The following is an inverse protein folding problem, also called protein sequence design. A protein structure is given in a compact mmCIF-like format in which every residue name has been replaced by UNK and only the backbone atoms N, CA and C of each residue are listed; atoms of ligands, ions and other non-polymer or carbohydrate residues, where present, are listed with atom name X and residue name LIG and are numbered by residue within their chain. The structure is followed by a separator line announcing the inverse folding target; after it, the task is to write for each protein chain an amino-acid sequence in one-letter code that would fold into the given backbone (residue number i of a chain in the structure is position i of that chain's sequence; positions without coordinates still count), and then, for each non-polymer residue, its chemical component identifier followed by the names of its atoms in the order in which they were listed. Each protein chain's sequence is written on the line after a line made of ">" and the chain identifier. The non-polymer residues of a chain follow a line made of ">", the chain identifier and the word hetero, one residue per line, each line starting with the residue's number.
data_IF_594975825958
#
_entry.id   IF_594975825958
#
_cell.length_a   1.000
_cell.length_b   1.000
_cell.length_c   1.000
_cell.angle_alpha   90.00
_cell.angle_beta   90.00
_cell.angle_gamma   90.00
#
_symmetry.space_group_name_H-M   'P 1'
#
loop_
_entity.id
_entity.type
_entity.pdbx_description
1 polymer ?
#
# COMPACT_ATOMS: atom_id res chain seq x y z
N UNK A 1 61.69 47.02 -34.60
CA UNK A 1 60.85 46.04 -34.49
C UNK A 1 60.23 45.45 -32.71
N UNK A 2 59.59 46.11 -32.86
CA UNK A 2 58.25 45.58 -31.36
C UNK A 2 57.65 45.16 -31.54
N UNK A 3 57.46 43.72 -31.21
CA UNK A 3 55.66 43.06 -31.62
C UNK A 3 55.11 42.68 -30.71
N UNK A 4 53.75 43.60 -30.49
CA UNK A 4 53.17 43.32 -29.34
C UNK A 4 52.31 42.12 -29.51
N UNK A 5 52.34 41.15 -28.51
CA UNK A 5 51.29 40.16 -28.34
C UNK A 5 50.20 40.59 -27.88
N UNK A 6 48.70 40.03 -28.61
CA UNK A 6 47.45 40.46 -27.94
C UNK A 6 47.36 38.79 -27.56
N UNK A 7 47.00 38.61 -26.68
CA UNK A 7 46.67 37.56 -25.65
C UNK A 7 45.30 37.51 -25.71
N UNK A 8 44.34 36.67 -26.01
CA UNK A 8 42.95 37.10 -26.46
C UNK A 8 42.54 35.83 -24.86
N UNK A 9 41.87 36.40 -23.91
CA UNK A 9 41.34 35.67 -22.82
C UNK A 9 39.91 35.29 -23.25
N UNK A 10 39.94 34.09 -24.04
CA UNK A 10 38.47 32.98 -24.18
C UNK A 10 37.89 33.47 -22.48
N UNK A 11 37.01 33.76 -22.56
CA UNK A 11 36.18 33.38 -21.59
C UNK A 11 35.11 32.50 -22.01
N UNK A 12 35.57 31.38 -21.21
CA UNK A 12 34.55 30.38 -21.20
C UNK A 12 34.09 30.36 -20.08
N UNK A 13 32.41 30.78 -20.43
CA UNK A 13 31.24 31.21 -19.71
C UNK A 13 30.83 29.78 -19.34
N UNK A 14 30.62 29.24 -17.97
CA UNK A 14 30.02 28.26 -17.74
C UNK A 14 28.68 27.62 -18.58
N UNK A 15 28.74 27.09 -19.10
CA UNK A 15 27.38 26.68 -19.56
C UNK A 15 27.33 25.95 -18.44
N UNK A 16 25.63 26.21 -18.04
CA UNK A 16 25.26 25.72 -16.95
C UNK A 16 23.83 24.32 -17.15
N UNK A 17 24.10 23.49 -17.38
CA UNK A 17 23.29 22.17 -17.87
C UNK A 17 22.03 22.53 -17.28
N UNK A 18 20.99 22.36 -18.39
CA UNK A 18 19.43 22.27 -17.58
C UNK A 18 19.85 20.97 -17.03
N UNK A 19 19.03 21.28 -15.61
CA UNK A 19 18.43 19.88 -14.82
C UNK A 19 18.26 18.45 -15.52
N UNK A 20 18.75 17.95 -15.86
CA UNK A 20 18.18 16.51 -16.17
C UNK A 20 16.69 15.90 -15.33
N UNK A 21 16.23 15.45 -16.80
CA UNK A 21 14.63 14.92 -16.65
C UNK A 21 14.82 13.84 -15.93
N UNK A 22 13.94 14.00 -14.27
CA UNK A 22 13.89 12.81 -13.28
C UNK A 22 13.26 12.15 -14.53
N UNK A 23 14.06 10.27 -13.90
CA UNK A 23 13.40 9.35 -14.76
C UNK A 23 12.44 8.78 -13.81
N UNK A 24 11.33 8.02 -14.85
CA UNK A 24 10.03 7.46 -14.37
C UNK A 24 10.45 6.22 -14.03
N UNK A 25 10.22 5.58 -12.50
CA UNK A 25 10.60 4.41 -12.39
C UNK A 25 9.09 3.01 -13.07
N UNK A 26 9.51 2.68 -13.22
CA UNK A 26 8.20 1.57 -13.98
C UNK A 26 8.72 0.01 -13.20
N UNK A 27 8.00 -0.33 -12.10
CA UNK A 27 7.70 -1.51 -11.91
C UNK A 27 7.24 -2.87 -12.68
N UNK A 28 7.60 -3.87 -12.64
CA UNK A 28 6.66 -4.44 -13.47
C UNK A 28 5.67 -4.92 -13.06
N UNK A 29 4.60 -5.21 -14.19
CA UNK A 29 3.17 -5.62 -14.12
C UNK A 29 2.53 -4.60 -15.27
N UNK A 30 1.28 -4.47 -15.18
CA UNK A 30 0.57 -3.77 -16.04
C UNK A 30 0.83 -1.80 -15.02
N UNK A 31 0.30 -0.63 -15.71
CA UNK A 31 0.60 0.46 -15.30
C UNK A 31 -1.00 1.20 -16.07
N UNK A 32 -1.38 1.91 -14.70
CA UNK A 32 -2.43 3.20 -15.23
C UNK A 32 -1.84 3.64 -16.36
N UNK A 33 -2.48 4.15 -16.99
CA UNK A 33 -1.63 4.80 -18.11
C UNK A 33 -1.89 6.36 -17.49
N UNK A 34 -0.66 7.11 -17.82
CA UNK A 34 -0.22 8.78 -17.38
C UNK A 34 -1.12 8.78 -16.19
N UNK A 35 -0.66 7.90 -15.13
CA UNK A 35 -0.64 7.84 -13.84
C UNK A 35 0.04 7.65 -12.94
N UNK A 36 1.04 8.40 -11.95
CA UNK A 36 2.27 8.78 -11.56
C UNK A 36 1.92 9.17 -9.60
N UNK A 37 3.25 8.55 -9.17
CA UNK A 37 3.08 8.81 -7.63
C UNK A 37 4.65 9.81 -7.84
N UNK A 38 4.39 10.70 -7.59
CA UNK A 38 5.85 11.71 -7.13
C UNK A 38 5.87 11.95 -5.71
N UNK A 39 7.28 12.04 -5.34
CA UNK A 39 7.64 12.06 -4.05
C UNK A 39 8.53 13.24 -4.28
N UNK A 40 8.05 14.06 -3.41
CA UNK A 40 8.90 15.58 -3.28
C UNK A 40 9.79 15.73 -2.17
N UNK A 41 10.93 16.13 -2.26
CA UNK A 41 12.04 15.92 -1.48
C UNK A 41 11.68 16.68 -0.06
N UNK A 42 12.21 16.71 1.46
CA UNK A 42 11.96 16.87 2.33
C UNK A 42 11.78 18.52 2.42
N UNK A 43 11.56 19.29 3.14
CA UNK A 43 10.78 20.58 3.17
C UNK A 43 10.47 21.21 2.50
N UNK A 44 9.98 20.29 1.54
CA UNK A 44 9.07 20.90 -0.12
C UNK A 44 7.51 21.34 0.58
N UNK A 45 6.91 22.43 0.34
CA UNK A 45 5.70 22.15 0.50
C UNK A 45 5.39 21.70 -0.24
N UNK A 46 4.43 20.99 -0.38
CA UNK A 46 3.34 19.72 -1.47
C UNK A 46 2.16 20.66 -1.70
N UNK A 47 1.90 21.61 -0.82
CA UNK A 47 0.47 22.75 -1.59
C UNK A 47 1.14 23.62 -2.44
N UNK A 48 1.87 24.27 -2.17
CA UNK A 48 2.59 25.60 -2.62
C UNK A 48 2.91 24.87 -4.05
N UNK A 49 3.77 23.67 -4.31
CA UNK A 49 3.87 23.08 -5.32
C UNK A 49 2.97 22.51 -6.10
N UNK A 50 1.88 21.77 -5.58
CA UNK A 50 0.52 21.51 -6.15
C UNK A 50 0.22 22.79 -7.05
N UNK A 51 -0.20 23.98 -6.31
CA UNK A 51 -0.46 24.88 -6.55
C UNK A 51 -0.08 25.42 -7.79
N UNK A 52 1.57 25.72 -8.14
CA UNK A 52 2.08 26.12 -8.98
C UNK A 52 2.12 25.08 -10.53
N UNK A 53 1.59 23.71 -10.02
CA UNK A 53 1.72 22.92 -10.57
C UNK A 53 0.15 23.38 -11.76
N UNK A 54 -0.99 23.19 -10.84
CA UNK A 54 -2.19 23.75 -11.39
C UNK A 54 -2.08 24.88 -12.04
N UNK A 55 -1.56 26.33 -12.11
CA UNK A 55 -1.40 26.96 -12.24
C UNK A 55 -0.77 26.52 -13.93
N UNK A 56 -0.16 25.87 -14.13
CA UNK A 56 0.63 25.19 -15.50
C UNK A 56 -0.46 24.31 -16.40
N UNK A 57 -1.23 23.78 -15.13
CA UNK A 57 -2.57 22.95 -16.06
C UNK A 57 -3.78 23.66 -16.86
N UNK A 58 -3.69 24.41 -17.47
CA UNK A 58 -4.41 25.01 -18.28
C UNK A 58 -4.69 24.04 -19.56
N UNK A 59 -6.12 23.36 -18.55
CA UNK A 59 -7.14 22.50 -19.65
C UNK A 59 -6.84 21.30 -20.16
N UNK A 60 -5.58 20.42 -19.69
CA UNK A 60 -4.96 19.05 -20.47
C UNK A 60 -5.24 18.15 -19.99
N UNK A 61 -6.01 17.59 -19.59
CA UNK A 61 -7.09 16.31 -18.45
C UNK A 61 -5.69 15.61 -17.99
N UNK A 62 -5.16 16.50 -17.08
CA UNK A 62 -3.94 16.44 -15.83
C UNK A 62 -5.08 16.73 -14.76
N UNK A 63 -4.93 15.76 -13.84
CA UNK A 63 -4.87 15.61 -12.32
C UNK A 63 -4.71 15.41 -11.04
N UNK A 64 -4.37 16.21 -10.15
CA UNK A 64 -3.57 15.32 -8.97
C UNK A 64 -5.16 14.59 -8.14
N UNK A 65 -4.97 13.77 -8.02
CA UNK A 65 -5.93 12.32 -7.76
C UNK A 65 -6.12 12.26 -6.18
N UNK A 66 -4.30 12.14 -5.73
CA UNK A 66 -4.38 12.10 -4.08
C UNK A 66 -3.15 12.89 -3.64
N UNK A 67 -3.13 13.44 -2.09
CA UNK A 67 -2.26 14.13 -1.80
C UNK A 67 -2.06 13.07 -0.37
N UNK A 68 -1.02 13.03 -0.19
CA UNK A 68 -0.47 12.03 0.79
C UNK A 68 0.07 12.83 1.86
N UNK A 69 -0.20 12.90 3.26
CA UNK A 69 -0.04 13.97 4.65
C UNK A 69 0.80 13.30 5.46
N UNK A 70 0.50 11.80 5.52
CA UNK A 70 0.98 11.22 6.63
C UNK A 70 2.20 10.00 6.64
N UNK A 71 1.93 9.66 5.14
CA UNK A 71 2.25 8.47 4.91
C UNK A 71 3.97 9.12 3.90
N UNK A 72 4.20 10.13 3.22
CA UNK A 72 5.41 10.46 2.85
C UNK A 72 5.14 12.25 2.11
N UNK A 73 5.61 12.56 2.08
CA UNK A 73 5.58 14.07 1.38
C UNK A 73 5.29 13.77 -0.28
N UNK A 74 4.33 14.24 -0.87
CA UNK A 74 4.08 13.18 -2.07
C UNK A 74 2.62 13.88 -2.95
N UNK A 75 2.55 13.03 -3.67
CA UNK A 75 0.90 12.97 -4.06
C UNK A 75 0.86 11.91 -5.37
N UNK A 76 -0.20 11.57 -5.99
CA UNK A 76 -0.43 11.00 -7.25
C UNK A 76 -1.46 11.85 -8.10
N UNK A 77 -0.93 11.41 -9.11
CA UNK A 77 -1.92 11.96 -10.51
C UNK A 77 -1.63 11.49 -12.10
N UNK A 78 -3.02 12.05 -12.96
CA UNK A 78 -2.61 11.65 -14.06
C UNK A 78 -1.95 12.81 -14.72
N UNK A 79 -0.88 12.47 -15.26
CA UNK A 79 -0.28 14.04 -15.68
C UNK A 79 -0.02 13.79 -17.45
N UNK A 80 0.11 14.28 -18.11
CA UNK A 80 0.32 14.17 -19.79
C UNK A 80 1.13 15.79 -20.23
N UNK A 81 1.81 15.12 -20.98
CA UNK A 81 2.45 16.02 -22.10
C UNK A 81 3.51 17.00 -21.26
N UNK A 82 3.22 18.29 -21.81
CA UNK A 82 3.90 19.32 -20.88
C UNK A 82 4.10 19.58 -19.21
N UNK A 83 3.09 18.80 -18.96
CA UNK A 83 3.05 18.64 -17.14
C UNK A 83 3.57 17.64 -16.71
N UNK A 84 3.58 16.36 -17.46
CA UNK A 84 4.76 15.18 -17.26
C UNK A 84 6.29 16.02 -17.30
N UNK A 85 6.88 16.62 -18.42
CA UNK A 85 7.84 17.00 -18.42
C UNK A 85 8.24 18.26 -17.40
N UNK A 86 6.92 19.07 -17.28
CA UNK A 86 7.05 20.14 -15.65
C UNK A 86 7.97 19.54 -15.16
N UNK A 87 7.14 18.51 -14.19
CA UNK A 87 7.28 17.84 -12.83
C UNK A 87 8.52 17.01 -12.95
N UNK A 88 9.05 16.65 -14.31
CA UNK A 88 10.08 15.24 -14.36
C UNK A 88 11.61 16.82 -14.38
N UNK A 89 11.22 18.24 -14.42
CA UNK A 89 12.15 18.98 -14.27
C UNK A 89 12.36 19.75 -13.05
N UNK A 90 11.56 19.37 -11.92
CA UNK A 90 10.98 19.89 -10.56
C UNK A 90 12.38 19.64 -9.96
N UNK A 91 12.55 20.48 -9.43
CA UNK A 91 13.96 20.78 -8.36
C UNK A 91 13.39 20.22 -6.97
N UNK A 92 11.97 20.23 -6.97
CA UNK A 92 10.89 20.02 -5.95
C UNK A 92 11.24 18.08 -5.96
N UNK A 93 10.86 17.65 -6.82
CA UNK A 93 10.99 16.13 -6.89
C UNK A 93 12.24 15.54 -6.91
N UNK A 94 11.60 14.28 -5.91
CA UNK A 94 13.06 13.30 -5.48
C UNK A 94 12.61 12.41 -6.91
N UNK A 95 11.42 11.93 -6.39
CA UNK A 95 11.32 10.48 -7.46
C UNK A 95 10.16 10.50 -8.24
N UNK A 96 9.98 10.33 -9.24
CA UNK A 96 8.63 10.04 -10.13
C UNK A 96 8.69 8.01 -10.72
N UNK A 97 7.51 7.71 -9.97
CA UNK A 97 7.11 6.47 -10.32
C UNK A 97 5.63 5.95 -11.22
N UNK A 98 5.65 5.30 -11.91
CA UNK A 98 4.57 4.73 -12.68
C UNK A 98 3.44 3.98 -12.09
N UNK A 99 2.22 4.23 -11.61
CA UNK A 99 1.44 3.91 -10.99
C UNK A 99 1.28 2.46 -11.09
N UNK A 100 1.33 1.39 -10.66
CA UNK A 100 1.45 0.16 -11.25
C UNK A 100 -0.20 -0.81 -10.13
N UNK A 101 -0.24 -1.65 -11.27
CA UNK A 101 -1.77 -2.18 -11.11
C UNK A 101 -1.63 -3.50 -10.40
N UNK A 102 -1.44 -3.84 -8.73
CA UNK A 102 -1.41 -4.97 -8.00
C UNK A 102 -2.85 -6.06 -8.84
N UNK A 103 -2.50 -7.05 -8.77
CA UNK A 103 -4.14 -8.16 -8.94
C UNK A 103 -4.09 -8.67 -7.52
N UNK A 104 -5.55 -9.05 -6.32
CA UNK A 104 -5.28 -9.80 -5.72
C UNK A 104 -5.47 -11.23 -6.39
N UNK A 105 -4.82 -12.00 -5.61
CA UNK A 105 -4.53 -13.37 -6.00
C UNK A 105 -4.85 -14.20 -4.33
N UNK A 106 -6.01 -15.05 -5.10
CA UNK A 106 -6.64 -15.78 -4.22
C UNK A 106 -7.31 -17.01 -4.85
N UNK A 107 -6.81 -17.89 -3.97
CA UNK A 107 -6.88 -19.83 -4.02
C UNK A 107 -7.86 -19.62 -3.62
N UNK A 108 -9.60 -20.10 -3.92
CA UNK A 108 -10.52 -20.63 -3.23
C UNK A 108 -10.18 -22.02 -2.21
N UNK A 109 -9.73 -22.09 -0.89
CA UNK A 109 -9.54 -23.21 -0.20
C UNK A 109 -10.67 -23.76 -0.31
N UNK A 110 -10.43 -25.04 0.63
CA UNK A 110 -11.92 -26.12 1.14
C UNK A 110 -11.62 -25.35 2.66
N UNK A 111 -13.35 -24.84 2.62
CA UNK A 111 -13.23 -24.23 3.87
C UNK A 111 -13.83 -25.57 5.00
N UNK A 112 -13.96 -27.17 4.63
CA UNK A 112 -13.83 -27.76 5.42
C UNK A 112 -12.74 -28.38 6.37
N UNK A 113 -11.44 -27.82 6.21
CA UNK A 113 -10.63 -28.43 6.99
C UNK A 113 -10.24 -27.21 7.87
N UNK A 114 -10.77 -25.59 7.60
CA UNK A 114 -10.57 -24.45 8.60
C UNK A 114 -11.09 -24.70 9.45
N UNK A 115 -12.41 -25.27 9.79
CA UNK A 115 -13.10 -26.05 11.11
C UNK A 115 -12.40 -27.06 11.85
N UNK A 116 -11.61 -27.56 11.69
CA UNK A 116 -11.36 -28.64 11.91
C UNK A 116 -10.34 -28.88 13.12
N UNK A 117 -9.03 -27.44 12.94
CA UNK A 117 -8.14 -27.65 13.64
C UNK A 117 -8.03 -26.34 14.10
N UNK A 118 -8.96 -25.44 14.08
CA UNK A 118 -9.20 -24.23 15.05
C UNK A 118 -9.58 -24.94 16.77
N UNK A 119 -10.52 -25.90 16.92
CA UNK A 119 -10.91 -26.06 18.10
C UNK A 119 -9.54 -27.12 18.71
N UNK A 120 -8.46 -27.44 18.35
CA UNK A 120 -7.38 -27.68 19.54
C UNK A 120 -6.57 -27.08 19.99
N UNK A 121 -6.59 -26.12 18.91
CA UNK A 121 -5.63 -24.42 19.87
C UNK A 121 -6.78 -23.88 20.50
N UNK A 122 -7.82 -23.89 20.60
CA UNK A 122 -9.16 -22.78 21.17
C UNK A 122 -8.71 -23.19 22.95
N UNK A 123 -7.99 -24.62 23.30
CA UNK A 123 -8.05 -24.43 24.68
C UNK A 123 -7.21 -23.21 25.39
N UNK A 124 -5.88 -22.98 24.12
CA UNK A 124 -5.02 -22.07 24.68
C UNK A 124 -4.97 -20.75 24.48
N UNK A 125 -6.15 -20.47 23.58
CA UNK A 125 -6.41 -19.06 23.64
C UNK A 125 -7.37 -18.37 23.62
N UNK A 126 -8.27 -19.53 23.99
CA UNK A 126 -9.44 -18.94 25.35
C UNK A 126 -9.04 -18.33 26.62
N UNK A 127 -7.39 -18.82 27.20
CA UNK A 127 -6.98 -18.17 28.41
C UNK A 127 -6.60 -16.91 28.59
N UNK A 128 -6.81 -16.44 26.91
CA UNK A 128 -5.80 -15.27 26.78
C UNK A 128 -6.94 -13.82 26.79
N UNK A 129 -7.98 -14.11 27.14
CA UNK A 129 -9.27 -12.84 27.24
C UNK A 129 -8.69 -11.14 27.00
N UNK A 130 -8.42 -11.71 25.08
CA UNK A 130 -8.00 -10.51 24.50
C UNK A 130 -8.69 -11.04 23.10
N UNK A 131 -9.74 -10.74 23.26
CA UNK A 131 -11.22 -10.72 22.02
C UNK A 131 -10.57 -9.68 20.93
N UNK A 132 -9.52 -8.96 20.79
CA UNK A 132 -9.90 -7.56 20.28
C UNK A 132 -10.68 -6.59 21.05
N UNK A 133 -11.28 -6.76 22.17
CA UNK A 133 -12.45 -5.46 22.25
C UNK A 133 -11.40 -4.47 22.46
N UNK A 134 -12.22 -3.02 21.66
CA UNK A 134 -11.47 -1.63 21.74
C UNK A 134 -10.33 -1.62 20.58
N UNK A 135 -10.00 -2.52 20.26
CA UNK A 135 -8.91 -2.35 18.45
C UNK A 135 -9.62 -2.21 17.48
N UNK A 136 -9.24 -1.48 16.33
CA UNK A 136 -10.03 -1.06 15.13
C UNK A 136 -9.07 -1.93 14.02
N UNK A 137 -9.52 -2.76 13.67
CA UNK A 137 -9.10 -3.48 12.22
C UNK A 137 -9.20 -2.88 10.77
N UNK A 138 -8.60 -2.46 10.33
CA UNK A 138 -8.89 -1.35 9.03
C UNK A 138 -7.86 -2.63 7.87
N UNK A 139 -9.33 -3.05 7.04
CA UNK A 139 -9.18 -3.60 5.81
C UNK A 139 -8.93 -2.69 4.89
N UNK A 140 -7.58 -2.91 4.17
CA UNK A 140 -6.82 -2.67 2.85
C UNK A 140 -7.49 -3.58 2.05
N UNK A 141 -8.19 -3.39 1.38
CA UNK A 141 -8.61 -4.28 0.20
C UNK A 141 -9.58 -4.22 -1.14
N UNK A 142 -10.80 -4.95 -1.54
CA UNK A 142 -11.49 -4.85 -2.35
C UNK A 142 -12.78 -4.35 -1.60
N UNK A 143 -12.91 -3.93 -0.46
CA UNK A 143 -14.20 -3.71 0.81
C UNK A 143 -14.39 -5.09 1.96
N UNK A 144 -15.47 -4.31 2.57
CA UNK A 144 -16.13 -5.20 3.17
C UNK A 144 -18.08 -5.24 3.21
N UNK A 145 -18.33 -6.17 3.30
CA UNK A 145 -20.01 -5.98 3.11
C UNK A 145 -20.35 -6.00 4.52
N UNK A 146 -20.23 -4.86 5.11
CA UNK A 146 -20.29 -4.67 5.98
C UNK A 146 -21.48 -4.99 6.75
N UNK A 147 -22.82 -5.47 6.72
CA UNK A 147 -23.58 -5.89 6.85
C UNK A 147 -24.00 -7.45 6.94
N UNK A 148 -22.67 -8.14 6.66
CA UNK A 148 -22.61 -9.49 7.53
C UNK A 148 -22.90 -10.14 8.11
N UNK A 149 -23.38 -10.70 8.85
CA UNK A 149 -23.91 -11.27 9.79
C UNK A 149 -22.99 -11.56 10.92
N UNK A 150 -21.98 -12.20 10.66
CA UNK A 150 -20.57 -12.28 10.87
C UNK A 150 -20.00 -11.45 11.94
N UNK A 151 -20.30 -10.16 11.04
CA UNK A 151 -19.57 -9.00 12.09
C UNK A 151 -20.18 -8.53 12.89
N UNK A 152 -21.48 -8.58 12.98
CA UNK A 152 -22.17 -8.55 14.63
C UNK A 152 -22.78 -7.17 14.33
N UNK A 153 -22.45 -6.26 13.32
CA UNK A 153 -22.91 -4.78 13.35
C UNK A 153 -20.78 -4.03 13.73
N UNK A 154 -19.94 -5.08 14.07
CA UNK A 154 -19.02 -4.43 14.46
C UNK A 154 -18.27 -3.98 12.95
N UNK A 155 -18.49 -3.59 11.42
CA UNK A 155 -18.24 -3.38 10.60
C UNK A 155 -18.73 -2.40 10.15
N UNK A 156 -17.88 -1.30 9.71
CA UNK A 156 -18.04 0.16 9.15
C UNK A 156 -17.70 0.40 8.11
N UNK A 157 -17.80 1.29 7.15
CA UNK A 157 -17.34 1.98 6.29
C UNK A 157 -16.20 2.87 6.66
N UNK A 158 -14.92 3.00 6.08
CA UNK A 158 -13.89 3.98 6.36
C UNK A 158 -13.80 4.68 5.01
N UNK A 159 -13.22 4.39 3.72
CA UNK A 159 -12.75 4.88 2.95
C UNK A 159 -13.05 4.20 1.88
N UNK A 160 -13.03 4.77 0.44
CA UNK A 160 -13.65 4.10 -1.25
C UNK A 160 -12.15 4.94 -1.83
N UNK A 161 -11.70 4.22 -2.63
CA UNK A 161 -10.46 4.95 -3.56
C UNK A 161 -10.64 4.57 -4.93
N UNK A 162 -10.42 5.04 -5.95
CA UNK A 162 -10.48 4.84 -7.43
C UNK A 162 -11.77 5.04 -8.06
N UNK A 163 -12.07 6.01 -7.34
CA UNK A 163 -14.26 6.02 -8.02
C UNK A 163 -14.70 5.05 -8.14
N UNK A 164 -14.58 3.99 -6.71
CA UNK A 164 -15.64 2.87 -6.41
C UNK A 164 -16.90 2.88 -5.85
N UNK A 165 -17.95 2.25 -6.09
CA UNK A 165 -18.99 2.13 -4.64
C UNK A 165 -18.55 1.44 -3.76
N UNK A 166 -18.62 2.10 -3.06
CA UNK A 166 -18.54 1.41 -1.14
C UNK A 166 -19.19 0.28 -1.23
N UNK A 167 -18.81 -0.76 -1.65
CA UNK A 167 -19.45 -2.29 -1.35
C UNK A 167 -18.25 -3.01 -2.17
N UNK A 168 -18.06 -4.64 -1.05
CA UNK A 168 -17.29 -5.40 -1.95
C UNK A 168 -18.04 -6.10 -2.59
N UNK A 169 -17.97 -6.14 -4.04
CA UNK A 169 -18.21 -6.77 -5.28
C UNK A 169 -17.18 -8.19 -5.66
N UNK A 170 -16.10 -8.05 -4.63
CA UNK A 170 -15.25 -9.32 -5.28
C UNK A 170 -15.23 -9.93 -4.35
N UNK A 171 -15.09 -10.12 -2.94
CA UNK A 171 -15.60 -10.26 -1.76
C UNK A 171 -14.37 -11.04 -0.70
N UNK A 172 -13.01 -10.79 -1.58
CA UNK A 172 -11.97 -11.02 -1.03
C UNK A 172 -11.58 -10.04 0.71
N UNK A 173 -11.96 -9.28 0.22
CA UNK A 173 -11.93 -8.16 1.74
C UNK A 173 -12.64 -8.62 2.89
N UNK A 174 -14.09 -8.87 2.39
CA UNK A 174 -15.08 -9.65 3.10
C UNK A 174 -14.46 -10.89 4.26
N UNK A 175 -14.03 -11.76 3.04
CA UNK A 175 -13.38 -13.22 3.51
C UNK A 175 -12.04 -12.55 4.34
N UNK A 176 -11.68 -12.06 4.40
CA UNK A 176 -9.99 -11.41 4.96
C UNK A 176 -10.67 -11.28 6.07
N UNK A 177 -11.63 -10.19 6.17
CA UNK A 177 -11.65 -9.59 7.58
C UNK A 177 -12.98 -10.13 8.50
N UNK A 178 -13.40 -11.13 7.95
CA UNK A 178 -13.92 -12.63 8.48
C UNK A 178 -12.93 -13.27 9.10
N UNK A 179 -12.22 -13.83 8.41
CA UNK A 179 -11.08 -14.62 9.29
C UNK A 179 -10.41 -13.64 10.10
N UNK A 180 -10.18 -12.58 10.23
CA UNK A 180 -9.56 -11.86 11.11
C UNK A 180 -10.49 -11.42 12.44
N UNK A 181 -12.17 -11.42 12.22
CA UNK A 181 -12.81 -10.34 13.44
C UNK A 181 -14.33 -10.82 13.18
N UNK A 182 -14.38 -11.73 12.28
CA UNK A 182 -15.55 -12.85 12.38
C UNK A 182 -16.12 -13.44 14.20
N UNK A 183 -17.30 -12.60 14.20
CA UNK A 183 -18.02 -13.09 15.49
C UNK A 183 -18.85 -14.34 15.52
N UNK A 184 -19.17 -15.14 14.05
CA UNK A 184 -19.63 -16.66 13.78
C UNK A 184 -19.05 -17.13 12.84
N UNK A 185 -17.96 -18.33 13.25
CA UNK A 185 -17.13 -18.79 12.46
C UNK A 185 -15.50 -18.77 13.01
N UNK A 186 -14.59 -18.49 11.95
CA UNK A 186 -13.38 -18.57 11.89
C UNK A 186 -12.18 -17.40 12.55
N UNK A 187 -13.03 -16.03 12.49
CA UNK A 187 -12.43 -14.93 13.37
C UNK A 187 -11.96 -15.49 15.18
N UNK A 188 -10.81 -14.61 15.10
CA UNK A 188 -9.83 -14.73 15.75
C UNK A 188 -9.77 -13.38 16.89
N UNK A 189 -10.17 -12.46 16.39
CA UNK A 189 -10.37 -10.74 17.03
C UNK A 189 -11.91 -10.70 17.31
N UNK A 190 -12.59 -11.41 18.00
CA UNK A 190 -14.13 -11.32 17.79
C UNK A 190 -14.82 -10.26 18.17
N UNK A 191 -14.17 -9.45 18.83
CA UNK A 191 -14.68 -8.05 19.71
C UNK A 191 -14.54 -6.64 19.22
N UNK A 192 -13.24 -6.77 17.62
CA UNK A 192 -12.49 -5.84 17.45
C UNK A 192 -13.91 -5.20 16.26
N UNK A 193 -13.22 -3.81 16.07
CA UNK A 193 -13.98 -3.42 15.06
C UNK A 193 -13.57 -3.65 13.43
N UNK A 194 -14.73 -3.33 12.37
CA UNK A 194 -13.62 -3.44 11.63
C UNK A 194 -14.43 -2.37 10.48
N UNK A 195 -13.28 -2.05 10.09
CA UNK A 195 -13.26 -0.53 9.07
C UNK A 195 -12.69 -0.71 7.80
N UNK A 196 -13.36 -0.27 6.56
CA UNK A 196 -13.65 -0.65 5.16
C UNK A 196 -12.98 0.08 4.74
N UNK A 197 -11.47 -0.40 4.37
CA UNK A 197 -11.01 0.83 3.00
C UNK A 197 -10.82 -0.02 1.82
N UNK A 198 -11.39 0.40 1.01
CA UNK A 198 -11.22 -0.14 -0.51
C UNK A 198 -10.50 0.62 -0.87
N UNK A 199 -9.30 -0.46 -1.56
CA UNK A 199 -8.53 0.55 -2.65
C UNK A 199 -8.41 -0.74 -3.55
N UNK A 200 -8.83 -1.29 -3.90
CA UNK A 200 -8.63 -2.48 -5.38
C UNK A 200 -10.67 -2.27 -6.03
N UNK A 201 -10.37 -2.45 -7.24
CA UNK A 201 -12.15 -2.60 -8.20
C UNK A 201 -12.73 -4.41 -7.33
N UNK A 202 -13.87 -4.12 -8.07
CA UNK A 202 -14.73 -5.64 -8.02
C UNK A 202 -14.02 -6.30 -8.59
N UNK A 203 -12.62 -6.32 -9.65
CA UNK A 203 -12.10 -7.22 -10.31
C UNK A 203 -10.72 -7.26 -9.62
N UNK A 204 -10.20 -6.90 -8.65
CA UNK A 204 -9.76 -7.09 -7.78
C UNK A 204 -8.28 -6.36 -8.52
N UNK A 205 -8.13 -5.73 -8.90
CA UNK A 205 -6.94 -4.72 -9.60
C UNK A 205 -7.07 -3.90 -8.19
N UNK A 206 -5.69 -3.67 -7.64
CA UNK A 206 -4.78 -2.69 -7.16
C UNK A 206 -4.41 -1.30 -7.68
N UNK A 207 -4.87 -0.23 -7.77
CA UNK A 207 -3.55 0.54 -8.23
C UNK A 207 -2.72 0.88 -6.70
N UNK A 208 -1.51 1.01 -7.12
CA UNK A 208 -0.54 1.59 -6.17
C UNK A 208 -1.05 2.88 -5.32
N UNK A 209 -1.55 4.16 -6.13
CA UNK A 209 -1.45 4.85 -5.96
C UNK A 209 -2.92 4.68 -4.68
N UNK A 210 -3.96 4.14 -5.53
CA UNK A 210 -5.38 3.59 -4.34
C UNK A 210 -4.62 3.16 -2.95
N UNK A 211 -4.00 1.65 -3.11
CA UNK A 211 -2.95 1.44 -2.08
C UNK A 211 -2.32 2.22 -1.22
N UNK A 212 -1.42 3.23 -1.69
CA UNK A 212 -0.77 4.14 -0.74
C UNK A 212 -2.12 5.51 -0.28
N UNK A 213 -2.88 5.56 -0.70
CA UNK A 213 -3.88 6.79 -0.18
C UNK A 213 -4.77 5.55 0.93
N UNK A 214 -5.14 4.52 0.55
CA UNK A 214 -5.42 3.80 1.73
C UNK A 214 -4.65 3.81 2.97
N UNK A 215 -3.63 3.82 2.86
CA UNK A 215 -2.35 3.46 4.00
C UNK A 215 -2.05 4.59 4.48
N UNK A 216 -2.21 5.99 3.73
CA UNK A 216 -2.88 7.37 4.37
C UNK A 216 -3.70 7.30 5.09
N UNK A 217 -5.08 7.12 4.63
CA UNK A 217 -6.15 7.07 5.53
C UNK A 217 -6.29 6.63 6.95
N UNK A 218 -6.11 5.43 6.82
CA UNK A 218 -5.44 4.70 8.06
C UNK A 218 -4.72 5.41 8.80
N UNK A 219 -3.32 5.55 8.77
CA UNK A 219 -2.26 6.57 9.54
C UNK A 219 -3.09 7.48 9.98
N UNK A 220 -3.81 8.11 9.26
CA UNK A 220 -4.35 9.77 9.36
C UNK A 220 -5.54 9.29 10.61
N UNK A 221 -6.16 8.47 10.42
CA UNK A 221 -7.62 7.91 11.78
C UNK A 221 -7.01 7.37 12.51
N UNK A 222 -6.26 6.35 12.64
CA UNK A 222 -5.60 5.62 14.05
C UNK A 222 -5.24 6.79 14.71
N UNK A 223 -4.15 7.88 14.52
CA UNK A 223 -3.67 8.60 14.94
C UNK A 223 -5.13 9.88 15.58
N UNK A 224 -5.95 9.73 14.45
CA UNK A 224 -7.32 10.48 15.62
C UNK A 224 -8.17 10.04 16.39
N UNK A 225 -8.59 8.39 16.25
CA UNK A 225 -9.06 7.78 17.01
C UNK A 225 -8.30 7.41 18.77
N UNK A 226 -7.00 7.47 18.47
CA UNK A 226 -5.82 7.09 19.69
C UNK A 226 -6.56 6.07 20.13
N UNK A 227 -7.03 4.85 19.39
CA UNK A 227 -7.40 3.43 19.29
C UNK A 227 -6.33 2.54 18.86
N UNK A 228 -6.18 1.68 19.45
CA UNK A 228 -5.05 1.14 18.80
C UNK A 228 -5.89 -0.14 17.51
N UNK A 229 -4.82 0.13 17.06
CA UNK A 229 -5.42 -0.10 15.23
C UNK A 229 -4.45 -1.17 14.87
N UNK A 230 -4.74 -1.94 14.16
CA UNK A 230 -4.10 -2.76 13.36
C UNK A 230 -4.49 -2.77 11.30
N UNK A 231 -4.00 -2.59 10.45
CA UNK A 231 -3.78 -2.30 9.00
C UNK A 231 -4.05 -3.85 8.61
N UNK A 232 -4.70 -4.96 8.05
CA UNK A 232 -4.52 -6.15 7.79
C UNK A 232 -4.12 -5.94 5.64
N UNK A 233 -3.36 -6.21 5.09
CA UNK A 233 -3.19 -5.81 3.54
C UNK A 233 -3.16 -7.51 2.99
N UNK A 234 -4.14 -7.94 2.82
CA UNK A 234 -3.95 -9.18 1.93
C UNK A 234 -3.76 -9.36 0.48
N UNK A 235 -2.73 -8.39 -0.18
CA UNK A 235 -2.42 -7.83 -1.05
C UNK A 235 -1.16 -8.10 -1.59
N UNK A 236 -0.44 -7.88 -2.29
CA UNK A 236 1.24 -8.30 -2.96
C UNK A 236 1.08 -8.15 -4.14
N UNK A 237 2.34 -7.59 -4.15
CA UNK A 237 3.10 -7.66 -6.36
C UNK A 237 4.22 -7.42 -5.85
N UNK A 238 4.63 -6.76 -7.47
CA UNK A 238 6.40 -6.44 -7.44
C UNK A 238 6.99 -5.80 -6.18
N UNK A 239 8.24 -5.40 -5.96
CA UNK A 239 8.94 -4.79 -4.75
C UNK A 239 8.88 -3.40 -5.54
N UNK A 240 8.46 -2.47 -4.54
CA UNK A 240 7.42 -1.18 -4.79
C UNK A 240 7.52 0.00 -3.42
N UNK A 241 9.17 0.63 -3.34
CA UNK A 241 9.47 1.14 -2.31
C UNK A 241 8.73 2.73 -2.12
N UNK A 242 7.35 3.17 -2.91
CA UNK A 242 6.59 3.74 -2.63
C UNK A 242 5.44 3.40 -1.61
N UNK A 243 4.85 1.87 -1.78
CA UNK A 243 4.29 1.55 -0.69
C UNK A 243 4.90 0.82 0.22
N UNK A 244 6.61 0.77 0.33
CA UNK A 244 6.99 0.27 1.60
C UNK A 244 6.83 1.43 2.46
N UNK A 245 7.29 2.90 2.07
CA UNK A 245 7.47 3.92 2.49
C UNK A 245 6.49 4.48 3.03
N UNK A 246 5.15 4.03 2.81
CA UNK A 246 4.31 4.68 3.14
C UNK A 246 3.73 3.73 4.15
N UNK A 247 3.98 2.18 4.38
CA UNK A 247 3.26 0.86 5.19
C UNK A 247 4.39 1.60 6.40
N UNK A 248 5.74 1.28 5.89
CA UNK A 248 7.03 1.85 7.29
C UNK A 248 6.62 3.22 8.00
N UNK A 249 5.89 4.15 7.15
CA UNK A 249 5.72 5.49 7.84
C UNK A 249 4.24 5.40 8.87
N UNK A 250 3.39 4.35 8.21
CA UNK A 250 1.94 4.13 9.01
C UNK A 250 2.63 3.34 10.55
N UNK A 251 3.66 2.08 10.34
CA UNK A 251 3.67 1.74 11.36
C UNK A 251 4.41 2.72 12.54
N UNK A 252 5.43 3.45 12.08
CA UNK A 252 6.33 4.27 12.95
C UNK A 252 5.48 5.53 13.82
N UNK A 253 4.38 5.33 13.02
CA UNK A 253 3.14 6.53 13.66
C UNK A 253 2.25 5.62 14.53
N UNK A 254 2.08 4.39 14.99
CA UNK A 254 1.63 3.41 16.22
C UNK A 254 0.68 2.64 15.60
N UNK A 255 0.57 2.78 13.97
CA UNK A 255 -0.25 1.89 13.28
C UNK A 255 0.21 0.60 13.31
N UNK A 256 0.15 -1.13 13.29
CA UNK A 256 0.22 -2.00 12.98
C UNK A 256 -0.30 -2.66 11.95
N UNK A 257 0.70 -3.46 10.94
CA UNK A 257 0.03 -3.72 9.52
C UNK A 257 0.56 -5.44 9.58
N UNK A 258 -0.03 -6.13 9.37
CA UNK A 258 -0.34 -7.79 9.03
C UNK A 258 -0.58 -7.58 7.55
N UNK A 259 0.54 -8.04 6.81
CA UNK A 259 0.61 -7.92 5.20
C UNK A 259 0.83 -9.61 5.34
N UNK A 260 0.34 -10.18 4.00
CA UNK A 260 0.80 -11.24 3.07
C UNK A 260 2.14 -11.39 2.48
N UNK A 261 2.88 -11.98 2.72
CA UNK A 261 3.98 -12.57 1.88
C UNK A 261 3.63 -13.07 0.45
N UNK A 262 2.83 -13.42 -0.20
CA UNK A 262 2.23 -13.29 -1.38
C UNK A 262 2.12 -14.95 -1.73
N UNK A 263 1.38 -15.01 -3.21
CA UNK A 263 1.06 -16.62 -3.67
C UNK A 263 2.14 -17.07 -4.82
N UNK A 264 2.99 -16.66 -4.82
CA UNK A 264 4.07 -16.68 -6.18
C UNK A 264 4.88 -17.58 -5.86
N UNK A 265 4.88 -18.28 -4.88
CA UNK A 265 6.39 -18.99 -4.50
C UNK A 265 7.54 -18.22 -5.01
N UNK A 266 7.54 -17.13 -4.23
CA UNK A 266 9.00 -16.57 -4.61
C UNK A 266 9.88 -16.11 -2.97
N UNK A 267 10.54 -15.21 -3.30
CA UNK A 267 11.38 -14.60 -1.67
C UNK A 267 10.51 -13.17 -1.49
N UNK A 268 9.72 -13.25 -0.19
CA UNK A 268 9.06 -12.41 0.22
C UNK A 268 9.71 -10.75 0.20
N UNK A 269 11.08 -11.02 0.71
CA UNK A 269 12.20 -9.98 0.55
C UNK A 269 12.08 -9.06 -0.61
N UNK A 270 12.00 -9.88 -1.73
CA UNK A 270 11.93 -9.09 -2.86
C UNK A 270 10.01 -8.72 -3.33
N UNK A 271 9.29 -8.80 -2.47
CA UNK A 271 7.96 -8.29 -2.82
C UNK A 271 7.18 -7.45 -2.31
N UNK A 272 6.14 -6.46 -2.37
CA UNK A 272 5.99 -5.27 -1.35
C UNK A 272 4.35 -5.13 -1.11
N UNK A 273 3.49 -5.23 -0.34
CA UNK A 273 4.59 -4.74 1.07
C UNK A 273 5.12 -5.62 1.76
N UNK A 274 5.72 -6.91 1.65
CA UNK A 274 6.19 -7.89 2.07
C UNK A 274 7.50 -8.11 2.52
N UNK A 275 8.21 -6.88 2.03
CA UNK A 275 9.28 -7.24 2.51
C UNK A 275 9.56 -5.84 3.63
N UNK A 276 8.48 -5.00 3.58
CA UNK A 276 8.46 -3.94 5.14
C UNK A 276 8.97 -4.95 6.39
N UNK A 277 10.48 -4.61 6.92
CA UNK A 277 10.41 -5.36 7.80
C UNK A 277 10.05 -5.10 8.84
N UNK A 278 9.10 -3.84 9.46
CA UNK A 278 8.34 -3.13 10.37
C UNK A 278 7.05 -3.88 10.21
N UNK A 279 6.42 -4.26 8.91
CA UNK A 279 5.01 -5.30 9.23
C UNK A 279 5.15 -6.62 9.35
N UNK A 280 4.19 -7.12 10.32
CA UNK A 280 4.24 -8.83 10.24
C UNK A 280 4.06 -9.48 8.89
N UNK A 281 4.86 -9.66 8.33
CA UNK A 281 4.25 -10.69 7.10
C UNK A 281 4.11 -11.96 7.31
N UNK A 282 3.08 -12.20 6.45
CA UNK A 282 2.26 -13.29 6.64
C UNK A 282 2.70 -14.50 5.71
N UNK A 283 2.73 -15.26 5.70
CA UNK A 283 2.98 -16.85 4.49
C UNK A 283 2.01 -18.20 4.79
N UNK A 284 1.31 -18.67 4.16
CA UNK A 284 0.46 -19.53 4.29
C UNK A 284 1.15 -20.96 4.59
N UNK A 285 0.35 -22.16 5.24
CA UNK A 285 0.88 -23.14 5.34
C UNK A 285 -0.36 -23.96 5.04
N UNK A 286 -0.52 -25.18 4.40
CA UNK A 286 -1.51 -26.16 3.78
C UNK A 286 -2.12 -26.90 5.45
N UNK A 287 -3.04 -27.90 5.05
CA UNK A 287 -3.53 -29.06 6.41
C UNK A 287 -2.24 -29.56 7.39
N UNK A 288 -1.06 -29.81 6.51
CA UNK A 288 0.11 -30.71 6.99
C UNK A 288 1.00 -29.83 7.80
N UNK A 289 0.77 -28.87 8.32
CA UNK A 289 1.77 -27.69 8.28
C UNK A 289 3.11 -26.94 7.39
N UNK A 290 2.63 -28.19 6.27
CA UNK A 290 4.27 -27.64 5.55
C UNK A 290 3.33 -26.01 4.51
N UNK A 291 4.15 -25.29 4.30
CA UNK A 291 4.32 -24.24 3.00
C UNK A 291 3.45 -24.79 2.52
N UNK A 292 2.70 -23.88 1.77
CA UNK A 292 1.73 -24.47 0.71
C UNK A 292 2.56 -23.79 0.08
N UNK A 293 1.98 -24.22 -1.64
CA UNK A 293 3.19 -24.69 -2.82
C UNK A 293 3.42 -23.79 -3.54
N UNK A 294 1.87 -22.21 -3.37
CA UNK A 294 1.94 -21.28 -3.79
C UNK A 294 2.59 -19.97 -2.84
N UNK A 295 2.94 -20.39 -1.61
CA UNK A 295 3.20 -19.04 -0.70
C UNK A 295 4.77 -19.08 -0.96
N UNK A 296 4.94 -17.89 -0.74
CA UNK A 296 6.37 -16.78 -0.33
C UNK A 296 6.93 -17.41 0.68
N UNK A 297 8.23 -17.05 0.67
CA UNK A 297 9.33 -17.35 1.41
C UNK A 297 10.32 -16.77 1.56
N UNK A 298 10.55 -16.90 3.45
CA UNK A 298 11.63 -15.58 3.30
C UNK A 298 13.17 -16.65 4.03
N UNK A 299 14.09 -16.05 4.04
CA UNK A 299 15.31 -16.80 4.58
C UNK A 299 15.32 -16.28 6.35
N UNK A 300 16.63 -16.76 7.14
CA UNK A 300 15.89 -16.68 8.26
C UNK A 300 16.73 -15.21 8.96
N UNK A 301 17.39 -14.59 8.39
CA UNK A 301 17.65 -12.83 9.01
C UNK A 301 16.52 -11.61 8.01
N UNK A 302 15.98 -11.77 7.35
CA UNK A 302 15.22 -10.45 6.77
C UNK A 302 14.03 -11.23 6.14
N UNK A 303 13.03 -10.73 6.15
CA UNK A 303 11.70 -10.82 5.70
C UNK A 303 11.19 -12.33 6.19
N UNK A 304 11.56 -13.14 6.97
CA UNK A 304 10.45 -14.25 7.50
C UNK A 304 9.13 -14.42 7.80
N UNK A 305 8.26 -14.59 7.24
CA UNK A 305 7.39 -14.86 7.37
C UNK A 305 6.94 -15.58 8.48
N UNK A 306 5.96 -14.88 9.48
CA UNK A 306 4.94 -15.90 10.33
C UNK A 306 4.45 -16.86 9.49
N UNK A 307 4.27 -18.03 9.71
CA UNK A 307 3.35 -18.69 9.03
C UNK A 307 1.95 -18.82 9.65
N UNK A 308 0.87 -19.26 9.24
CA UNK A 308 -0.61 -19.10 9.44
C UNK A 308 -0.93 -20.54 8.48
N UNK A 309 -1.23 -21.04 9.12
CA UNK A 309 -2.75 -22.35 7.99
C UNK A 309 -3.69 -21.12 6.91
N UNK A 310 -3.49 -21.44 5.61
CA UNK A 310 -4.40 -20.94 4.67
C UNK A 310 -5.61 -21.57 5.00
N UNK A 311 -6.81 -20.61 5.04
CA UNK A 311 -8.18 -20.76 5.72
C UNK A 311 -8.86 -20.29 4.54
#
# INVERSE_FOLDING_TARGET
>A
MKSFALVAAALIAPALAAPAAIPITKLAGPVNENSYIIKLKDGVSKDSHVARLLEYIGSQDSKVVYKYDKVFNGYAGILKGPILEYIRRSADVEYIQADVIYQIEYEQGDESLAAREVQDESSHLTGRAANGGGVDIYSIDTGVLTTHTAFGGRATWGATYGGYASRDGNGHGTHTSGTAAGSSGFGLATASNIIAVKVCSDAGQCPSSNIIAGVNFVATRAASSGRPSVAIMSLGGPGDSAIDSAVSNAISRGTHFSVAAGNSNVNAGSTSPARVAAAITVGAVDSSNRKASFSNYGGEYYCRPIFTRSI
#
